data_IF_503323823002
#
_entry.id   IF_503323823002
#
_cell.length_a   1.000
_cell.length_b   1.000
_cell.length_c   1.000
_cell.angle_alpha   90.00
_cell.angle_beta   90.00
_cell.angle_gamma   90.00
#
_symmetry.space_group_name_H-M   'P 1'
#
loop_
_entity.id
_entity.type
_entity.pdbx_description
1 polymer ?
#
# COMPACT_ATOMS: atom_id res chain seq x y z
N UNK A 1 -28.55 22.65 36.76
CA UNK A 1 -27.20 21.98 37.18
C UNK A 1 -26.29 22.53 35.97
N UNK A 2 -25.47 23.20 36.38
CA UNK A 2 -24.47 22.87 35.88
C UNK A 2 -23.70 22.20 35.13
N UNK A 3 -23.09 21.74 33.63
CA UNK A 3 -22.48 20.69 32.83
C UNK A 3 -21.12 21.55 33.61
N UNK A 4 -20.21 20.27 34.28
CA UNK A 4 -18.68 20.34 34.82
C UNK A 4 -17.73 21.02 33.41
N UNK A 5 -17.17 22.31 33.99
CA UNK A 5 -15.94 22.66 33.06
C UNK A 5 -14.70 21.38 32.81
N UNK A 6 -14.71 20.89 31.87
CA UNK A 6 -13.51 20.35 31.32
C UNK A 6 -12.43 20.92 31.54
N UNK A 7 -11.84 21.40 32.29
CA UNK A 7 -10.48 22.18 33.08
C UNK A 7 -9.41 21.01 32.08
N UNK A 8 -8.85 21.30 30.96
CA UNK A 8 -7.82 20.65 30.23
C UNK A 8 -6.44 21.28 30.73
N UNK A 9 -6.23 20.95 31.74
CA UNK A 9 -4.42 21.34 32.21
C UNK A 9 -4.07 21.22 30.88
N UNK A 10 -2.93 21.92 30.96
CA UNK A 10 -2.05 21.27 29.54
C UNK A 10 -0.51 20.46 30.37
N UNK A 11 -0.77 18.95 30.05
CA UNK A 11 0.37 18.09 29.79
C UNK A 11 1.45 18.57 29.76
N UNK A 12 2.55 17.99 30.56
CA UNK A 12 4.24 18.51 30.01
C UNK A 12 4.38 17.41 28.74
N UNK A 13 4.14 17.93 27.73
CA UNK A 13 4.53 17.12 26.24
C UNK A 13 5.72 16.93 26.20
N UNK A 14 6.69 16.73 27.16
CA UNK A 14 7.99 16.77 26.90
C UNK A 14 8.23 15.27 27.10
N UNK A 15 7.36 14.71 28.34
CA UNK A 15 7.39 13.25 28.96
C UNK A 15 6.22 12.34 27.87
N UNK A 16 6.99 11.49 27.66
CA UNK A 16 5.94 10.14 27.35
C UNK A 16 5.28 9.09 27.76
N UNK A 17 4.20 9.33 27.82
CA UNK A 17 3.34 8.73 28.81
C UNK A 17 3.49 7.05 29.35
N UNK A 18 3.45 6.68 30.50
CA UNK A 18 4.04 6.24 31.36
C UNK A 18 3.70 4.99 30.38
N UNK A 19 2.87 4.14 30.05
CA UNK A 19 2.19 2.88 29.48
C UNK A 19 2.82 3.16 28.24
N UNK A 20 3.85 4.02 26.99
CA UNK A 20 4.20 3.91 26.22
C UNK A 20 5.62 3.71 26.39
N UNK A 21 6.36 4.63 27.66
CA UNK A 21 7.33 4.25 28.10
C UNK A 21 7.88 2.45 28.84
N UNK A 22 6.60 2.00 29.66
CA UNK A 22 6.64 0.63 29.46
C UNK A 22 6.83 -0.28 28.23
N UNK A 23 5.82 -0.16 27.36
CA UNK A 23 5.93 -0.87 25.76
C UNK A 23 7.25 -0.49 25.55
N UNK A 24 7.75 0.75 25.28
CA UNK A 24 9.15 0.71 25.04
C UNK A 24 10.20 -0.13 25.44
N UNK A 25 10.40 -0.27 27.01
CA UNK A 25 11.27 -0.93 27.56
C UNK A 25 11.18 -2.80 27.58
N UNK A 26 9.88 -2.92 27.27
CA UNK A 26 9.13 -4.59 27.11
C UNK A 26 9.83 -4.71 25.69
N UNK A 27 10.22 -4.19 24.70
CA UNK A 27 9.49 -4.51 23.11
C UNK A 27 11.05 -4.30 22.57
N UNK A 28 11.80 -3.76 23.35
CA UNK A 28 13.04 -3.66 22.91
C UNK A 28 13.64 -2.59 21.54
N UNK A 29 12.02 -2.05 21.46
CA UNK A 29 12.42 -0.70 20.40
C UNK A 29 13.06 0.56 21.08
N UNK A 30 13.76 1.10 20.06
CA UNK A 30 15.01 2.01 20.91
C UNK A 30 14.44 3.00 21.05
N UNK A 31 14.35 3.73 22.63
CA UNK A 31 13.56 4.93 23.14
C UNK A 31 13.60 6.38 21.79
N UNK A 32 14.95 6.42 21.05
CA UNK A 32 15.16 7.51 20.30
C UNK A 32 14.12 7.84 19.00
N UNK A 33 13.18 6.68 19.25
CA UNK A 33 12.22 6.35 17.73
C UNK A 33 11.17 7.34 18.17
N UNK A 34 10.90 8.05 19.96
CA UNK A 34 10.07 8.74 20.33
C UNK A 34 10.30 10.08 20.56
N UNK A 35 11.66 10.61 20.35
CA UNK A 35 12.81 11.62 20.86
C UNK A 35 11.75 12.69 20.32
N UNK A 36 12.28 14.50 20.65
CA UNK A 36 11.48 15.08 20.12
C UNK A 36 11.78 15.53 18.44
N UNK A 37 13.17 14.72 18.10
CA UNK A 37 13.99 15.27 16.54
C UNK A 37 12.81 14.08 16.01
N UNK A 38 12.32 12.91 16.50
CA UNK A 38 11.51 12.09 15.70
C UNK A 38 10.22 12.38 15.67
N UNK A 39 9.75 13.15 16.20
CA UNK A 39 8.21 13.84 16.65
C UNK A 39 8.11 14.68 15.89
N UNK A 40 9.25 15.39 15.31
CA UNK A 40 9.40 16.61 14.34
C UNK A 40 9.59 16.07 13.33
N UNK A 41 9.76 14.76 12.67
CA UNK A 41 9.48 14.42 11.31
C UNK A 41 8.30 15.09 10.75
N UNK A 42 8.71 15.52 9.21
CA UNK A 42 8.08 16.38 8.55
C UNK A 42 7.00 15.42 7.96
N UNK A 43 5.68 15.81 7.94
CA UNK A 43 4.43 14.83 7.11
C UNK A 43 4.40 15.33 5.94
N UNK A 44 4.32 14.45 4.98
CA UNK A 44 4.62 14.12 4.07
C UNK A 44 2.86 14.24 3.10
N UNK A 45 3.05 15.38 1.89
CA UNK A 45 1.39 15.25 0.93
C UNK A 45 1.60 14.98 -0.24
N UNK A 46 0.89 14.07 -0.79
CA UNK A 46 1.23 13.69 -2.53
C UNK A 46 -0.36 14.47 -2.50
N UNK A 47 -0.34 15.03 -4.05
CA UNK A 47 -1.30 16.14 -4.88
C UNK A 47 -2.20 14.70 -5.90
N UNK A 48 -3.15 14.46 -5.57
CA UNK A 48 -3.97 13.53 -6.38
C UNK A 48 -3.64 13.61 -7.61
N UNK A 49 -3.65 12.40 -8.20
CA UNK A 49 -3.98 12.44 -9.60
C UNK A 49 -4.66 12.81 -10.67
N UNK A 50 -4.79 13.46 -11.45
CA UNK A 50 -6.17 14.76 -12.11
C UNK A 50 -6.81 13.63 -12.65
N UNK A 51 -8.41 13.84 -12.91
CA UNK A 51 -9.39 12.85 -13.29
C UNK A 51 -10.47 13.72 -14.34
N UNK A 52 -11.12 12.86 -14.85
CA UNK A 52 -12.05 13.53 -15.92
C UNK A 52 -12.85 14.50 -15.27
N UNK A 53 -12.99 15.64 -15.85
CA UNK A 53 -13.86 17.06 -14.84
C UNK A 53 -13.11 17.42 -13.51
N UNK A 54 -12.27 16.88 -13.08
CA UNK A 54 -11.27 17.19 -12.06
C UNK A 54 -9.53 17.40 -12.28
N UNK A 55 -9.24 18.54 -12.64
CA UNK A 55 -7.69 19.00 -12.70
C UNK A 55 -6.84 18.30 -11.24
N UNK A 56 -5.41 18.24 -11.52
CA UNK A 56 -4.74 18.03 -10.30
C UNK A 56 -4.30 19.32 -9.73
N UNK A 57 -4.64 19.33 -7.89
CA UNK A 57 -4.17 20.28 -7.78
C UNK A 57 -2.59 20.94 -8.06
N UNK A 58 -2.51 22.58 -7.79
CA UNK A 58 -0.71 22.66 -7.27
C UNK A 58 -0.39 22.76 -6.63
N UNK A 59 0.82 23.10 -5.93
CA UNK A 59 1.67 23.43 -5.08
C UNK A 59 1.31 24.77 -4.44
N UNK A 60 0.74 25.72 -5.69
CA UNK A 60 -0.25 27.30 -5.56
C UNK A 60 -0.97 26.64 -4.48
N UNK A 61 -2.04 26.19 -5.13
CA UNK A 61 -3.76 25.36 -4.49
C UNK A 61 -3.29 25.82 -3.28
N UNK A 62 -2.42 24.30 -3.21
CA UNK A 62 -1.96 23.93 -1.60
C UNK A 62 -1.36 25.36 -0.39
N UNK A 63 -0.61 25.98 -1.00
CA UNK A 63 0.08 26.98 -0.30
C UNK A 63 -0.91 27.86 -0.09
N UNK A 64 -2.04 28.33 -0.76
CA UNK A 64 -2.82 29.23 -0.32
C UNK A 64 -3.99 28.70 1.09
N UNK A 65 -3.71 27.59 1.03
CA UNK A 65 -4.91 26.63 2.57
C UNK A 65 -3.69 26.78 3.29
N UNK A 66 -2.55 27.20 3.16
CA UNK A 66 -1.40 27.23 4.68
C UNK A 66 -1.24 28.76 5.46
N UNK A 67 -0.88 28.42 6.58
CA UNK A 67 -0.96 29.64 6.91
C UNK A 67 0.64 30.72 6.58
N UNK A 68 1.35 30.96 6.25
CA UNK A 68 2.38 31.53 5.44
C UNK A 68 3.53 31.05 6.17
N UNK A 69 3.59 30.63 7.06
CA UNK A 69 4.67 29.92 7.78
C UNK A 69 4.88 28.36 7.76
N UNK A 70 4.10 28.09 7.47
CA UNK A 70 4.24 26.29 6.41
C UNK A 70 3.92 26.42 5.77
N UNK A 71 4.45 26.62 4.54
CA UNK A 71 4.39 26.96 2.82
C UNK A 71 5.19 25.10 2.57
N UNK A 72 4.10 24.49 2.00
CA UNK A 72 4.76 23.44 1.33
C UNK A 72 6.54 23.46 1.01
N UNK A 73 7.17 22.74 1.22
CA UNK A 73 8.63 22.42 0.65
C UNK A 73 8.49 21.04 -0.39
N UNK A 74 8.82 21.59 -1.46
CA UNK A 74 9.01 20.38 -2.54
C UNK A 74 9.89 19.66 -2.51
N UNK A 75 9.75 18.15 -2.42
CA UNK A 75 10.87 17.21 -2.62
C UNK A 75 11.40 16.93 -4.16
N UNK A 76 12.09 16.05 -3.73
CA UNK A 76 12.63 15.38 -5.27
C UNK A 76 11.31 14.33 -5.90
N UNK A 77 10.83 14.23 -5.03
CA UNK A 77 9.62 13.21 -6.02
C UNK A 77 8.00 14.05 -6.27
N UNK A 78 8.30 13.98 -7.32
CA UNK A 78 6.98 14.62 -8.33
C UNK A 78 5.73 14.15 -7.73
N UNK A 79 5.35 15.42 -7.55
CA UNK A 79 3.77 15.54 -6.92
C UNK A 79 3.77 15.48 -5.12
N UNK A 80 4.85 15.79 -4.70
CA UNK A 80 5.03 15.46 -3.47
C UNK A 80 5.66 16.71 -2.41
N UNK A 81 4.74 16.99 -1.50
CA UNK A 81 5.66 17.89 -0.75
C UNK A 81 5.48 17.15 0.83
N UNK A 82 6.48 18.12 1.66
CA UNK A 82 6.70 17.84 3.02
C UNK A 82 6.04 19.74 3.73
N UNK A 83 5.56 19.04 4.87
CA UNK A 83 4.99 19.98 5.52
C UNK A 83 5.11 19.98 6.99
N UNK A 84 5.46 20.75 7.68
CA UNK A 84 5.17 20.83 9.35
C UNK A 84 4.51 19.84 9.78
N UNK A 85 5.08 18.75 11.05
CA UNK A 85 4.03 17.69 11.55
C UNK A 85 3.13 18.26 12.00
N UNK A 86 3.34 19.39 12.64
CA UNK A 86 1.77 20.73 13.27
C UNK A 86 1.05 20.65 12.20
N UNK A 87 0.87 20.62 10.94
CA UNK A 87 0.29 21.39 10.19
C UNK A 87 -0.89 20.20 10.01
N UNK A 88 -2.50 20.79 10.07
CA UNK A 88 -3.67 19.70 10.36
C UNK A 88 -4.13 19.66 9.35
N UNK A 89 -3.91 18.95 8.28
CA UNK A 89 -3.70 18.63 6.57
C UNK A 89 -5.59 18.52 6.84
N UNK A 90 -6.13 17.61 7.76
CA UNK A 90 -7.64 17.10 8.16
C UNK A 90 -8.23 18.57 7.71
N UNK A 91 -7.97 19.63 8.22
CA UNK A 91 -9.01 20.93 7.97
C UNK A 91 -9.14 21.27 6.76
N UNK A 92 -8.19 21.08 5.89
CA UNK A 92 -7.90 21.91 4.57
C UNK A 92 -8.75 21.09 3.18
N UNK A 93 -9.64 22.42 2.90
CA UNK A 93 -10.48 22.13 1.57
C UNK A 93 -9.58 20.46 0.89
N UNK A 94 -8.56 21.18 0.43
CA UNK A 94 -8.10 19.97 -0.55
C UNK A 94 -7.47 18.39 -0.15
N UNK A 95 -7.41 18.64 1.53
CA UNK A 95 -8.03 17.60 1.76
C UNK A 95 -8.96 16.61 1.71
N UNK A 96 -9.71 17.36 2.12
CA UNK A 96 -11.97 16.94 2.96
C UNK A 96 -12.19 16.51 1.37
N UNK A 97 -11.85 17.56 0.24
CA UNK A 97 -12.00 17.16 -0.89
C UNK A 97 -11.33 15.81 -1.93
N UNK A 98 -10.68 15.13 -1.35
CA UNK A 98 -9.88 14.09 -1.62
C UNK A 98 -8.65 14.34 -3.01
N UNK A 99 -8.45 15.71 -2.58
CA UNK A 99 -7.00 16.46 -4.03
C UNK A 99 -5.55 16.22 -3.20
N UNK A 100 -5.49 15.67 -1.98
CA UNK A 100 -4.32 15.76 -1.37
C UNK A 100 -4.34 14.82 -0.30
N UNK A 101 -3.31 13.78 -0.23
CA UNK A 101 -3.64 12.64 0.94
C UNK A 101 -2.31 13.18 1.71
N UNK A 102 -2.29 12.46 2.71
CA UNK A 102 -1.62 12.37 3.77
C UNK A 102 -0.81 11.17 3.63
N UNK A 103 0.29 10.80 3.56
CA UNK A 103 1.56 10.08 3.34
C UNK A 103 2.64 9.86 4.07
N UNK A 104 3.16 8.53 3.99
CA UNK A 104 4.47 8.12 4.28
C UNK A 104 4.96 8.31 3.21
N UNK A 105 6.55 8.47 3.40
CA UNK A 105 7.49 8.95 2.42
C UNK A 105 7.33 7.38 1.56
N UNK A 106 7.31 6.01 2.78
CA UNK A 106 8.04 5.03 2.01
C UNK A 106 6.41 4.25 1.19
N UNK A 107 5.31 4.94 1.16
CA UNK A 107 4.14 4.58 0.47
C UNK A 107 3.87 5.74 -0.61
N UNK A 108 4.37 6.83 -0.23
CA UNK A 108 5.22 7.23 -2.21
C UNK A 108 6.44 6.66 -2.35
N UNK A 109 7.25 5.81 -2.17
CA UNK A 109 8.24 5.12 -3.30
C UNK A 109 8.00 3.47 -3.86
N UNK A 110 6.87 3.44 -3.00
CA UNK A 110 6.90 1.56 -3.09
C UNK A 110 5.32 1.45 -2.60
N UNK A 111 4.40 0.66 -3.38
CA UNK A 111 3.63 -0.41 -2.07
C UNK A 111 3.57 -1.64 -2.43
N UNK A 112 3.25 -2.08 -1.42
CA UNK A 112 3.03 -3.32 -1.19
C UNK A 112 1.46 -3.83 -0.50
N UNK A 113 1.00 -4.80 -1.58
CA UNK A 113 -0.46 -5.16 -1.81
C UNK A 113 -0.70 -6.77 -1.39
N UNK A 114 0.16 -6.85 -0.22
CA UNK A 114 -0.30 -8.49 0.52
C UNK A 114 -1.70 -8.29 0.62
N UNK A 115 -2.06 -9.18 -0.36
CA UNK A 115 -3.66 -8.79 -0.78
C UNK A 115 -4.65 -10.28 0.44
N UNK A 116 -5.77 -10.39 1.25
CA UNK A 116 -6.22 -10.95 1.23
C UNK A 116 -6.85 -11.93 0.38
N UNK A 117 -6.22 -13.65 0.99
CA UNK A 117 -6.41 -14.59 -0.21
C UNK A 117 -7.42 -15.99 0.45
N UNK A 118 -8.09 -16.84 -0.70
CA UNK A 118 -8.33 -17.71 0.04
C UNK A 118 -7.45 -18.98 1.11
N UNK A 119 -6.51 -18.61 1.33
CA UNK A 119 -5.07 -19.69 1.92
C UNK A 119 -4.78 -20.75 1.35
N UNK A 120 -5.11 -21.42 -0.05
CA UNK A 120 -5.23 -22.44 -0.48
C UNK A 120 -3.59 -22.87 -1.19
N UNK A 121 -2.90 -21.98 -0.86
CA UNK A 121 -1.23 -22.23 -1.28
C UNK A 121 -0.92 -22.14 0.31
N UNK A 122 -1.34 -21.92 1.42
CA UNK A 122 -0.93 -22.21 2.96
C UNK A 122 -0.94 -23.56 3.29
N UNK A 123 0.66 -24.04 3.11
CA UNK A 123 0.18 -25.59 4.23
C UNK A 123 -0.19 -25.59 5.48
N UNK A 124 0.26 -24.70 6.38
CA UNK A 124 0.15 -24.44 7.60
C UNK A 124 -1.55 -23.91 7.56
N UNK A 125 -1.99 -23.93 6.89
CA UNK A 125 -3.69 -23.30 6.99
C UNK A 125 -4.26 -24.92 6.81
N UNK A 126 -3.40 -25.65 5.12
CA UNK A 126 -4.39 -26.73 4.85
C UNK A 126 -4.22 -27.90 5.73
N UNK A 127 -3.58 -27.99 6.31
CA UNK A 127 -2.58 -28.80 7.42
C UNK A 127 -3.74 -28.84 9.00
N UNK A 128 -4.59 -27.66 9.27
CA UNK A 128 -5.92 -27.94 9.88
C UNK A 128 -7.11 -28.38 9.69
N UNK A 129 -7.23 -28.94 8.48
CA UNK A 129 -8.66 -29.67 7.79
C UNK A 129 -7.99 -31.00 7.87
N UNK A 130 -6.90 -31.23 7.29
CA UNK A 130 -6.36 -32.61 7.18
C UNK A 130 -7.35 -33.95 7.86
N UNK A 131 -6.93 -33.70 9.04
CA UNK A 131 -7.57 -34.45 9.87
C UNK A 131 -9.30 -34.95 10.25
N UNK A 132 -10.02 -33.59 9.48
CA UNK A 132 -11.45 -33.61 9.18
C UNK A 132 -11.88 -34.65 8.50
N UNK A 133 -12.96 -35.19 8.96
CA UNK A 133 -13.96 -36.34 8.03
C UNK A 133 -14.77 -35.57 6.93
N UNK A 134 -15.41 -34.17 7.32
CA UNK A 134 -16.23 -33.16 6.48
C UNK A 134 -16.00 -32.25 5.86
N UNK A 135 -14.86 -32.15 5.50
CA UNK A 135 -14.06 -30.81 4.41
C UNK A 135 -13.84 -31.55 3.07
N UNK A 136 -13.74 -30.05 2.54
CA UNK A 136 -13.98 -30.35 0.42
C UNK A 136 -12.89 -29.15 0.35
N UNK A 137 -12.49 -29.13 -0.81
CA UNK A 137 -11.19 -27.73 -0.91
C UNK A 137 -12.05 -26.85 -1.65
N UNK A 138 -13.16 -27.18 -1.90
CA UNK A 138 -14.38 -25.85 -3.12
C UNK A 138 -14.96 -25.44 -1.94
N UNK A 139 -15.63 -26.42 -1.06
CA UNK A 139 -16.58 -25.44 0.38
C UNK A 139 -15.95 -24.69 0.95
N UNK A 140 -14.58 -25.20 1.48
CA UNK A 140 -13.38 -24.58 2.30
C UNK A 140 -12.67 -23.32 2.32
N UNK A 141 -12.06 -23.46 0.53
CA UNK A 141 -11.36 -22.30 0.09
C UNK A 141 -11.87 -22.00 -1.11
N UNK A 142 -12.51 -22.62 -1.88
CA UNK A 142 -12.69 -22.44 -3.31
C UNK A 142 -14.34 -21.93 -3.82
N UNK A 143 -14.92 -21.77 -2.78
CA UNK A 143 -16.27 -21.46 -2.85
C UNK A 143 -16.89 -20.22 -3.94
N UNK A 144 -17.61 -20.46 -4.86
CA UNK A 144 -17.28 -19.69 -6.27
C UNK A 144 -17.75 -17.86 -5.51
N UNK A 145 -18.75 -17.66 -4.45
CA UNK A 145 -19.06 -16.86 -4.46
C UNK A 145 -18.31 -16.20 -3.55
N UNK A 146 -17.16 -17.23 -2.95
CA UNK A 146 -15.69 -16.33 -1.78
C UNK A 146 -14.85 -15.88 -2.72
N UNK A 147 -14.77 -16.82 -3.88
CA UNK A 147 -13.55 -16.23 -4.93
C UNK A 147 -13.59 -15.01 -5.77
N UNK A 148 -15.28 -15.04 -6.30
CA UNK A 148 -15.56 -13.55 -6.94
C UNK A 148 -15.66 -12.25 -6.19
N UNK A 149 -15.65 -12.38 -5.04
CA UNK A 149 -15.72 -11.31 -3.65
C UNK A 149 -14.42 -11.01 -3.31
N UNK A 150 -13.48 -12.47 -3.19
CA UNK A 150 -11.96 -12.07 -3.20
C UNK A 150 -10.91 -11.02 -4.10
N UNK A 151 -11.56 -11.95 -5.08
CA UNK A 151 -10.93 -11.80 -6.85
C UNK A 151 -11.07 -9.92 -6.32
N UNK A 152 -12.18 -9.47 -6.48
CA UNK A 152 -13.43 -8.34 -6.86
C UNK A 152 -12.12 -7.23 -5.68
N UNK A 153 -12.22 -7.91 -4.78
CA UNK A 153 -11.54 -7.11 -3.30
C UNK A 153 -10.18 -6.48 -3.80
N UNK A 154 -9.07 -7.89 -3.96
CA UNK A 154 -8.15 -7.91 -4.16
C UNK A 154 -7.39 -6.82 -5.73
N UNK A 155 -8.31 -6.88 -6.34
CA UNK A 155 -8.09 -5.83 -7.49
C UNK A 155 -8.31 -4.75 -7.68
N UNK A 156 -9.22 -4.22 -6.35
CA UNK A 156 -9.49 -2.65 -6.06
C UNK A 156 -8.60 -2.28 -4.92
N UNK A 157 -8.41 -3.12 -3.93
CA UNK A 157 -6.96 -2.88 -3.61
C UNK A 157 -5.73 -3.06 -4.40
N UNK A 158 -5.72 -3.62 -5.60
CA UNK A 158 -4.24 -3.34 -7.02
C UNK A 158 -4.21 -1.92 -7.24
N UNK A 159 -5.50 -1.43 -7.80
CA UNK A 159 -5.72 0.19 -8.28
C UNK A 159 -5.84 1.05 -7.11
N UNK A 160 -6.34 0.85 -5.71
CA UNK A 160 -6.05 1.80 -5.22
C UNK A 160 -4.40 2.02 -5.21
N UNK A 161 -3.76 0.83 -4.59
CA UNK A 161 -2.46 1.08 -4.02
C UNK A 161 -1.57 1.53 -5.39
N UNK A 162 -1.95 1.31 -6.71
CA UNK A 162 -2.00 1.62 -8.06
C UNK A 162 -2.03 3.29 -7.98
N UNK A 163 -2.96 3.44 -7.81
CA UNK A 163 -3.49 5.73 -7.97
C UNK A 163 -2.48 6.00 -7.08
N UNK A 164 -2.29 5.55 -5.46
CA UNK A 164 -1.61 6.39 -4.59
C UNK A 164 0.29 6.06 -5.28
N UNK A 165 0.50 5.54 -5.81
CA UNK A 165 2.35 5.34 -6.47
C UNK A 165 1.95 6.40 -7.02
N UNK A 166 3.43 6.86 -7.12
CA UNK A 166 3.86 7.97 -8.13
C UNK A 166 4.28 7.44 -9.45
N UNK A 167 4.76 8.56 -10.01
CA UNK A 167 4.96 8.19 -11.55
C UNK A 167 6.48 7.92 -11.10
N UNK A 168 7.00 6.65 -12.21
CA UNK A 168 8.06 6.18 -11.56
C UNK A 168 8.14 5.25 -10.79
N UNK A 169 7.38 4.38 -9.30
CA UNK A 169 6.73 4.14 -8.01
C UNK A 169 7.25 2.78 -8.47
N UNK A 170 7.00 1.71 -7.64
CA UNK A 170 6.81 0.54 -7.91
C UNK A 170 5.84 0.30 -7.02
N UNK A 171 4.98 -0.77 -7.61
CA UNK A 171 4.12 -1.75 -6.37
C UNK A 171 4.43 -3.17 -6.31
N UNK A 172 4.12 -3.76 -5.58
CA UNK A 172 4.47 -5.27 -5.59
C UNK A 172 2.77 -5.90 -4.91
N UNK A 173 2.06 -6.89 -6.01
CA UNK A 173 1.11 -7.61 -5.70
C UNK A 173 1.34 -8.72 -5.51
N UNK A 174 1.09 -9.28 -4.06
CA UNK A 174 1.31 -10.68 -3.69
C UNK A 174 0.11 -11.34 -3.05
N UNK A 175 0.00 -12.77 -3.14
CA UNK A 175 -1.07 -13.65 -2.46
C UNK A 175 -0.30 -14.71 -2.06
N UNK A 176 -0.67 -15.23 -0.90
CA UNK A 176 -1.12 -16.73 -0.33
C UNK A 176 -1.89 -18.24 -1.45
N UNK A 177 -2.39 -17.69 -2.21
CA UNK A 177 -3.11 -18.70 -3.04
C UNK A 177 -2.53 -18.89 -3.83
N UNK A 178 -2.71 -20.33 -4.86
CA UNK A 178 -2.14 -20.64 -5.82
C UNK A 178 -3.35 -20.55 -7.29
N UNK A 179 -4.46 -20.08 -6.73
CA UNK A 179 -5.63 -20.06 -8.11
C UNK A 179 -5.02 -19.04 -8.54
N UNK A 180 -5.48 -19.25 -9.83
CA UNK A 180 -5.10 -18.73 -11.05
C UNK A 180 -5.54 -17.31 -11.40
N UNK A 181 -6.81 -17.16 -10.36
CA UNK A 181 -8.20 -16.13 -10.87
C UNK A 181 -7.90 -15.04 -9.96
N UNK A 182 -7.08 -15.44 -8.90
CA UNK A 182 -6.47 -14.54 -7.57
C UNK A 182 -5.12 -13.65 -8.39
N UNK A 183 -4.71 -14.22 -8.94
CA UNK A 183 -2.90 -14.54 -8.88
C UNK A 183 -3.14 -13.67 -10.44
N UNK A 184 -2.95 -14.51 -11.85
CA UNK A 184 -2.69 -14.07 -12.71
C UNK A 184 -4.05 -13.17 -13.67
N UNK A 185 -5.13 -13.40 -13.01
CA UNK A 185 -6.20 -13.17 -13.06
C UNK A 185 -6.11 -11.72 -13.06
N UNK A 186 -5.88 -11.28 -11.93
CA UNK A 186 -5.92 -9.78 -11.86
C UNK A 186 -5.27 -9.43 -11.90
N UNK A 187 -3.87 -9.61 -12.20
CA UNK A 187 -2.55 -9.05 -12.81
C UNK A 187 -3.08 -8.67 -14.03
N UNK A 188 -3.78 -9.83 -14.88
CA UNK A 188 -3.86 -9.68 -16.45
C UNK A 188 -5.07 -8.63 -16.81
N UNK A 189 -6.17 -8.41 -15.53
CA UNK A 189 -7.19 -7.75 -15.87
C UNK A 189 -6.30 -6.44 -15.41
N UNK A 190 -5.58 -6.24 -14.60
CA UNK A 190 -5.20 -4.66 -14.36
C UNK A 190 -3.97 -4.19 -15.40
N UNK A 191 -3.28 -5.11 -15.68
CA UNK A 191 -2.44 -4.54 -17.04
C UNK A 191 -3.13 -4.18 -18.39
N UNK A 192 -4.31 -5.20 -19.22
CA UNK A 192 -5.40 -4.64 -19.60
C UNK A 192 -5.97 -3.41 -19.72
N UNK A 193 -5.93 -2.90 -18.26
CA UNK A 193 -6.77 -1.99 -17.97
C UNK A 193 -5.78 -0.15 -17.68
N UNK A 194 -4.64 -0.87 -17.26
CA UNK A 194 -3.72 0.38 -17.53
C UNK A 194 -2.31 0.37 -18.68
N UNK A 195 -2.63 0.04 -19.61
CA UNK A 195 -1.74 -0.36 -21.03
C UNK A 195 -0.80 0.36 -20.95
N UNK A 196 -1.02 1.88 -20.69
CA UNK A 196 -0.45 2.76 -20.90
C UNK A 196 0.78 3.80 -20.17
N UNK A 197 0.92 2.72 -18.63
CA UNK A 197 1.37 3.70 -17.57
C UNK A 197 1.69 2.59 -16.63
N UNK A 198 1.18 1.05 -16.62
CA UNK A 198 1.85 -0.03 -16.11
C UNK A 198 2.79 -1.03 -16.75
N UNK A 199 3.36 -1.63 -16.22
CA UNK A 199 4.21 -2.83 -16.66
C UNK A 199 5.01 -3.67 -15.79
N UNK A 200 5.38 -4.96 -15.97
CA UNK A 200 5.67 -5.89 -15.24
C UNK A 200 7.28 -5.41 -15.04
N UNK A 201 7.91 -5.91 -13.84
CA UNK A 201 9.11 -5.76 -13.94
C UNK A 201 9.62 -7.18 -13.03
N UNK A 202 10.99 -7.74 -13.64
CA UNK A 202 11.55 -8.33 -13.80
C UNK A 202 11.79 -8.46 -11.49
N UNK A 203 10.80 -9.72 -11.31
CA UNK A 203 11.77 -10.36 -9.68
C UNK A 203 12.86 -10.85 -9.46
N UNK A 204 13.80 -10.02 -9.11
CA UNK A 204 14.99 -11.25 -8.90
C UNK A 204 15.39 -11.91 -7.61
N UNK A 205 15.26 -13.34 -7.90
CA UNK A 205 15.20 -14.39 -6.54
C UNK A 205 16.65 -15.03 -6.45
N UNK A 206 17.02 -15.49 -5.91
CA UNK A 206 18.00 -16.21 -5.66
C UNK A 206 18.03 -17.68 -6.04
N UNK A 207 19.14 -17.95 -6.83
CA UNK A 207 19.40 -18.85 -7.83
C UNK A 207 19.01 -20.15 -7.49
N UNK A 208 18.71 -20.69 -5.99
CA UNK A 208 17.99 -21.58 -5.43
C UNK A 208 16.78 -21.51 -5.06
N UNK A 209 16.43 -20.38 -5.56
CA UNK A 209 14.37 -20.60 -5.85
C UNK A 209 13.29 -20.69 -6.99
N UNK A 210 13.26 -22.51 -7.03
CA UNK A 210 13.24 -22.25 -8.41
C UNK A 210 11.52 -21.95 -9.03
N UNK A 211 11.43 -21.07 -9.34
CA UNK A 211 9.75 -20.64 -10.30
C UNK A 211 9.01 -21.76 -10.89
N UNK A 212 7.67 -22.00 -10.48
CA UNK A 212 6.84 -22.68 -11.33
C UNK A 212 6.31 -21.77 -12.52
N UNK A 213 6.58 -22.59 -14.32
CA UNK A 213 6.04 -21.51 -14.94
C UNK A 213 4.76 -20.65 -14.90
N UNK A 214 4.44 -19.60 -15.38
CA UNK A 214 3.37 -19.12 -15.88
C UNK A 214 1.96 -19.98 -16.35
N UNK A 215 0.80 -20.05 -16.30
CA UNK A 215 0.03 -20.93 -17.20
C UNK A 215 0.34 -19.61 -18.73
N UNK A 216 0.00 -20.72 -19.59
CA UNK A 216 0.26 -20.21 -21.32
C UNK A 216 -1.29 -19.29 -21.67
N UNK A 217 -1.85 -19.78 -20.85
CA UNK A 217 -3.77 -18.93 -20.63
C UNK A 217 -3.03 -17.20 -20.79
N UNK A 218 -1.99 -17.29 -19.65
CA UNK A 218 -1.94 -15.71 -19.39
C UNK A 218 -0.84 -15.25 -20.12
N UNK A 219 -0.75 -15.10 -21.44
CA UNK A 219 0.76 -14.33 -22.26
C UNK A 219 1.39 -13.30 -21.92
N UNK A 220 2.47 -13.08 -21.33
CA UNK A 220 2.54 -11.79 -21.24
C UNK A 220 2.85 -11.26 -19.75
N UNK A 221 2.72 -12.49 -18.45
CA UNK A 221 2.62 -12.58 -17.55
C UNK A 221 4.38 -12.99 -16.86
N UNK A 222 5.31 -13.30 -17.88
CA UNK A 222 6.11 -14.37 -17.64
C UNK A 222 7.15 -13.94 -16.38
N UNK A 223 6.98 -12.13 -16.51
CA UNK A 223 7.72 -12.33 -15.35
C UNK A 223 6.90 -11.99 -14.01
N UNK A 224 6.34 -12.63 -14.10
CA UNK A 224 5.06 -12.94 -12.67
C UNK A 224 5.93 -13.88 -12.08
N UNK A 225 6.12 -14.04 -10.54
CA UNK A 225 6.40 -15.47 -10.16
C UNK A 225 5.40 -15.95 -9.27
N UNK A 226 5.13 -17.27 -9.86
CA UNK A 226 5.05 -18.13 -8.86
C UNK A 226 5.69 -18.93 -8.23
N UNK A 227 5.55 -19.69 -6.51
CA UNK A 227 5.98 -20.51 -5.90
C UNK A 227 5.05 -21.14 -5.15
N UNK A 228 5.93 -22.68 -5.71
CA UNK A 228 4.80 -23.82 -5.35
C UNK A 228 5.65 -24.38 -4.40
N UNK A 229 4.92 -25.40 -3.10
CA UNK A 229 6.15 -25.61 -1.88
C UNK A 229 6.93 -26.85 -2.73
N UNK A 230 6.30 -27.90 -3.23
CA UNK A 230 6.97 -28.70 -4.02
C UNK A 230 8.64 -28.25 -4.72
N UNK A 231 9.11 -26.98 -4.80
CA UNK A 231 10.03 -26.48 -5.57
C UNK A 231 10.66 -25.27 -4.21
N UNK A 232 10.06 -24.58 -3.93
CA UNK A 232 10.52 -23.37 -3.38
C UNK A 232 10.49 -23.26 -1.93
N UNK A 233 10.48 -24.43 -1.29
CA UNK A 233 11.16 -24.34 0.03
C UNK A 233 9.95 -23.29 1.15
N UNK A 234 8.76 -22.98 0.39
CA UNK A 234 7.97 -22.18 0.92
C UNK A 234 6.17 -22.86 0.96
N UNK A 235 5.40 -21.92 1.22
CA UNK A 235 3.93 -22.20 0.71
C UNK A 235 3.73 -21.72 -0.42
N UNK A 236 2.47 -22.32 -0.83
CA UNK A 236 2.11 -21.54 -2.35
C UNK A 236 2.15 -20.27 -1.90
N UNK A 237 3.08 -19.63 -3.22
CA UNK A 237 3.02 -17.92 -3.09
C UNK A 237 3.36 -17.26 -4.35
N UNK A 238 2.49 -16.46 -4.82
CA UNK A 238 2.78 -15.56 -5.83
C UNK A 238 2.70 -14.08 -5.68
N UNK A 239 3.43 -13.42 -6.70
CA UNK A 239 4.17 -12.33 -6.95
C UNK A 239 4.40 -11.45 -8.25
N UNK A 240 3.66 -10.23 -8.12
CA UNK A 240 4.01 -9.23 -9.00
C UNK A 240 4.53 -8.44 -9.23
N UNK A 241 5.53 -7.77 -9.53
CA UNK A 241 6.10 -6.70 -9.44
C UNK A 241 5.68 -5.48 -10.96
N UNK A 242 4.76 -4.23 -10.32
CA UNK A 242 4.70 -3.66 -11.31
C UNK A 242 5.59 -1.94 -11.22
N UNK A 243 5.36 -1.59 -12.52
CA UNK A 243 6.43 -0.16 -12.54
C UNK A 243 5.35 0.95 -13.19
N UNK A 244 5.53 1.90 -12.85
CA UNK A 244 4.40 2.88 -13.26
C UNK A 244 5.48 3.81 -13.76
N UNK A 245 4.78 4.04 -15.05
CA UNK A 245 5.70 4.89 -15.61
C UNK A 245 5.59 6.54 -15.25
N UNK A 246 6.89 6.82 -16.37
CA UNK A 246 7.44 8.42 -15.59
C UNK A 246 6.35 9.45 -16.08
N UNK A 247 5.68 10.79 -16.16
CA UNK A 247 5.28 11.39 -16.57
C UNK A 247 6.06 12.22 -17.41
N UNK A 248 5.90 12.64 -18.29
CA UNK A 248 6.71 13.74 -19.01
C UNK A 248 6.50 14.84 -18.13
N UNK A 249 7.94 15.51 -17.83
CA UNK A 249 8.01 16.93 -17.31
C UNK A 249 7.51 17.86 -18.39
N UNK A 250 6.53 18.60 -18.19
CA UNK A 250 6.20 19.75 -19.50
C UNK A 250 6.62 20.98 -18.64
N UNK A 251 7.73 21.35 -18.93
CA UNK A 251 8.67 22.54 -18.41
C UNK A 251 7.88 23.26 -19.51
N UNK A 252 6.70 24.16 -18.73
CA UNK A 252 6.28 25.31 -19.59
C UNK A 252 7.50 26.38 -19.64
N UNK A 253 8.09 27.12 -20.48
CA UNK A 253 8.95 27.95 -20.77
C UNK A 253 8.49 29.24 -20.79
#
# INVERSE_FOLDING_TARGET
MTSPECTYEPQDRTALPEALQRFIENSGVHPDNYSPSSLSIARFVRLAPARPGRPRATLEDLNSQLPPESLAISTELADVFSLPRSTAIATLPLYQEGRIYGVDLASVLAVLVDAECTHDGSISHIAKYLDREDWNVEDTFLHPNRLASITKLQYDLLVNGWRNLRPGGYLVYATCSLTEAQNEGVIDRFLQKHPKDASLCPCLLPPSIIRTPISSAFPGLAECVRLEPRHAHTSGLFFARLKKALVPITTNS
#
